data_IF_575699893384
#
_entry.id   IF_575699893384
#
_cell.length_a   1.000
_cell.length_b   1.000
_cell.length_c   1.000
_cell.angle_alpha   90.00
_cell.angle_beta   90.00
_cell.angle_gamma   90.00
#
_symmetry.space_group_name_H-M   'P 1'
#
loop_
_entity.id
_entity.type
_entity.pdbx_description
1 polymer ?
#
# COMPACT_ATOMS: atom_id res chain seq x y z
N UNK A 1 2.20 -4.25 -22.45
CA UNK A 1 3.42 -4.34 -21.38
C UNK A 1 4.55 -3.61 -22.25
N UNK A 2 4.80 -1.94 -21.69
CA UNK A 2 5.80 -1.10 -22.30
C UNK A 2 6.68 -1.53 -21.07
N UNK A 3 7.62 -2.68 -20.95
CA UNK A 3 8.62 -2.55 -20.16
C UNK A 3 9.38 -1.41 -20.19
N UNK A 4 9.56 -0.64 -19.54
CA UNK A 4 10.67 0.13 -19.38
C UNK A 4 11.97 -0.48 -18.86
N UNK A 5 12.86 -0.38 -19.72
CA UNK A 5 13.89 -1.12 -20.50
C UNK A 5 14.65 -1.14 -18.88
N UNK A 6 14.69 -1.86 -17.75
CA UNK A 6 15.71 -2.06 -16.56
C UNK A 6 17.21 -1.88 -17.20
N UNK A 7 17.78 -1.31 -16.68
CA UNK A 7 18.86 -1.22 -17.27
C UNK A 7 19.95 -2.00 -17.08
N UNK A 8 20.45 -2.80 -18.54
CA UNK A 8 21.62 -4.01 -18.88
C UNK A 8 22.67 -2.82 -18.60
N UNK A 9 22.98 -2.68 -16.86
CA UNK A 9 24.57 -2.60 -16.88
C UNK A 9 25.63 -1.63 -17.66
N UNK A 10 24.94 -0.65 -18.95
CA UNK A 10 25.72 0.42 -19.40
C UNK A 10 25.72 1.18 -18.24
N UNK A 11 26.88 1.91 -17.85
CA UNK A 11 26.93 3.30 -17.29
C UNK A 11 26.37 4.86 -17.92
N UNK A 12 25.45 5.31 -17.31
CA UNK A 12 24.75 6.26 -18.43
C UNK A 12 25.87 7.20 -18.28
N UNK A 13 25.24 8.80 -18.97
CA UNK A 13 26.05 9.63 -19.02
C UNK A 13 25.11 10.61 -18.10
N UNK A 14 25.93 11.64 -17.63
CA UNK A 14 25.16 12.44 -16.80
C UNK A 14 24.03 13.47 -17.31
N UNK A 15 23.71 13.68 -18.65
CA UNK A 15 22.95 13.92 -19.59
C UNK A 15 21.41 13.17 -20.09
N UNK A 16 22.33 11.97 -20.15
CA UNK A 16 21.02 11.06 -20.51
C UNK A 16 20.23 10.62 -19.25
N UNK A 17 21.06 10.61 -17.54
CA UNK A 17 20.66 10.46 -16.62
C UNK A 17 19.55 11.50 -16.40
N UNK A 18 19.78 13.09 -16.69
CA UNK A 18 18.97 14.54 -16.16
C UNK A 18 17.65 14.08 -17.46
N UNK A 19 18.12 13.57 -18.52
CA UNK A 19 16.62 13.83 -19.20
C UNK A 19 16.00 12.19 -18.65
N UNK A 20 16.26 11.69 -18.74
CA UNK A 20 15.82 10.30 -17.71
C UNK A 20 14.65 10.91 -16.53
N UNK A 21 15.66 11.37 -15.65
CA UNK A 21 14.88 11.78 -14.15
C UNK A 21 14.12 13.19 -15.07
N UNK A 22 13.85 13.69 -15.74
CA UNK A 22 13.31 14.68 -16.42
C UNK A 22 11.43 14.26 -16.98
N UNK A 23 11.35 13.01 -17.19
CA UNK A 23 10.39 12.61 -17.15
C UNK A 23 9.77 12.45 -16.46
N UNK A 24 8.24 12.00 -16.58
CA UNK A 24 7.63 11.81 -15.93
C UNK A 24 6.94 10.26 -16.11
N UNK A 25 6.48 10.06 -14.46
CA UNK A 25 6.57 8.35 -13.94
C UNK A 25 5.03 7.68 -14.77
N UNK A 26 5.05 7.41 -16.01
CA UNK A 26 4.05 6.46 -16.55
C UNK A 26 4.04 5.21 -15.77
N UNK A 27 2.18 4.91 -15.58
CA UNK A 27 1.75 3.67 -14.84
C UNK A 27 1.98 2.44 -16.24
N UNK A 28 1.53 1.24 -15.79
CA UNK A 28 1.12 0.03 -16.89
C UNK A 28 -0.31 0.47 -17.92
N UNK A 29 -0.70 1.42 -17.62
CA UNK A 29 -1.94 1.61 -18.23
C UNK A 29 -1.72 3.11 -19.50
N UNK A 30 -0.45 3.80 -19.39
CA UNK A 30 -0.29 4.93 -20.07
C UNK A 30 -0.32 6.28 -19.63
N UNK A 31 -0.80 6.03 -18.47
CA UNK A 31 -1.45 7.22 -17.06
C UNK A 31 -0.23 7.30 -16.02
N UNK A 32 -0.48 8.68 -15.93
CA UNK A 32 0.76 8.55 -14.62
C UNK A 32 -0.43 8.00 -13.59
N UNK A 33 0.68 7.46 -12.46
CA UNK A 33 0.58 6.54 -11.35
C UNK A 33 -0.62 7.66 -10.58
N UNK A 34 -1.47 7.49 -9.81
CA UNK A 34 -2.04 8.39 -8.73
C UNK A 34 -1.17 9.03 -7.67
N UNK A 35 -1.91 9.85 -7.68
CA UNK A 35 -0.65 10.96 -6.60
C UNK A 35 0.17 11.82 -7.28
N UNK A 36 0.60 11.09 -8.69
CA UNK A 36 2.09 11.34 -9.01
C UNK A 36 1.97 12.57 -10.34
N UNK A 37 0.73 12.79 -10.80
CA UNK A 37 0.36 13.82 -11.72
C UNK A 37 1.34 15.10 -11.84
N UNK A 38 1.47 14.74 -13.15
CA UNK A 38 2.33 16.28 -12.92
C UNK A 38 4.31 16.32 -12.74
N UNK A 39 4.28 15.39 -11.82
CA UNK A 39 5.32 15.06 -10.97
C UNK A 39 6.74 14.87 -12.00
N UNK A 40 7.94 15.03 -12.33
CA UNK A 40 8.78 14.15 -12.44
C UNK A 40 9.51 13.38 -12.13
N UNK A 41 10.37 12.47 -12.76
CA UNK A 41 11.31 11.46 -11.46
C UNK A 41 11.79 11.69 -10.25
N UNK A 42 12.88 12.83 -10.77
CA UNK A 42 13.42 13.27 -10.31
C UNK A 42 13.00 14.06 -8.50
N UNK A 43 11.60 14.66 -8.59
CA UNK A 43 10.58 15.14 -8.00
C UNK A 43 10.01 14.40 -7.14
N UNK A 44 10.06 12.83 -7.71
CA UNK A 44 9.42 11.73 -7.12
C UNK A 44 10.32 11.44 -6.35
N UNK A 45 11.63 10.96 -6.47
CA UNK A 45 12.98 10.78 -5.19
C UNK A 45 12.93 11.62 -4.49
N UNK A 46 12.79 13.25 -4.68
CA UNK A 46 13.07 13.98 -3.31
C UNK A 46 11.64 14.21 -2.29
N UNK A 47 10.77 13.94 -3.13
CA UNK A 47 9.22 13.38 -2.20
C UNK A 47 9.47 12.38 -1.12
N UNK A 48 10.35 11.48 -1.68
CA UNK A 48 10.46 9.98 -1.10
C UNK A 48 11.75 9.99 0.02
N UNK A 49 12.75 11.18 -0.34
CA UNK A 49 13.71 11.17 0.58
C UNK A 49 12.89 12.17 2.11
N UNK A 50 11.88 12.44 1.52
CA UNK A 50 10.84 13.79 2.30
C UNK A 50 10.40 12.77 3.22
N UNK A 51 9.82 11.23 2.89
CA UNK A 51 8.91 10.43 3.12
C UNK A 51 7.67 10.24 2.32
N UNK A 52 8.06 10.25 1.53
CA UNK A 52 6.59 9.79 -0.02
C UNK A 52 6.79 8.86 -0.23
N UNK A 53 5.57 7.86 -0.76
CA UNK A 53 5.82 6.47 -0.39
C UNK A 53 4.46 5.75 -1.47
N UNK A 54 4.52 4.93 -2.45
CA UNK A 54 4.06 3.90 -3.42
C UNK A 54 3.27 2.82 -2.35
N UNK A 55 2.25 2.73 -2.11
CA UNK A 55 1.53 2.02 -1.48
C UNK A 55 0.43 1.19 -2.22
N UNK A 56 0.58 0.12 -2.07
CA UNK A 56 -1.19 -0.73 -2.50
C UNK A 56 -1.42 -1.74 -0.87
N UNK A 57 -3.28 -1.49 -0.68
CA UNK A 57 -4.05 -1.88 0.07
C UNK A 57 -4.38 -3.34 -0.67
N UNK A 58 -4.48 -4.50 0.25
CA UNK A 58 -5.31 -5.46 0.02
C UNK A 58 -6.79 -5.58 0.69
N UNK A 59 -7.73 -6.11 -0.42
CA UNK A 59 -9.07 -6.52 -0.53
C UNK A 59 -9.13 -7.99 -0.89
N UNK A 60 -10.29 -8.53 0.23
CA UNK A 60 -10.51 -9.91 0.19
C UNK A 60 -12.28 -9.76 -0.42
N UNK A 61 -12.41 -10.51 -1.54
CA UNK A 61 -14.08 -10.66 -1.94
C UNK A 61 -14.21 -12.42 -1.59
N UNK A 62 -15.66 -12.75 -1.13
CA UNK A 62 -15.65 -14.11 -1.30
C UNK A 62 -17.00 -14.45 -1.98
N UNK A 63 -17.25 -15.69 -2.69
CA UNK A 63 -18.21 -15.93 -3.60
C UNK A 63 -18.34 -17.46 -3.19
N UNK A 64 -19.42 -17.18 -2.15
CA UNK A 64 -20.16 -18.68 -1.31
C UNK A 64 -18.59 -19.50 -0.53
N UNK A 65 -18.13 -20.30 -1.55
CA UNK A 65 -17.36 -21.49 -1.19
C UNK A 65 -15.82 -20.66 -1.76
N UNK A 66 -15.77 -20.08 -2.90
CA UNK A 66 -14.21 -19.53 -2.89
C UNK A 66 -14.12 -17.74 -2.40
N UNK A 67 -13.04 -17.57 -2.01
CA UNK A 67 -12.20 -16.33 -1.53
C UNK A 67 -11.37 -16.03 -2.68
N UNK A 68 -10.88 -14.49 -3.01
CA UNK A 68 -9.88 -14.27 -3.86
C UNK A 68 -9.36 -13.00 -2.85
N UNK A 69 -8.12 -13.12 -3.11
CA UNK A 69 -7.38 -11.50 -2.12
C UNK A 69 -6.80 -11.20 -3.62
N UNK A 70 -6.84 -9.59 -3.49
CA UNK A 70 -6.28 -9.19 -4.66
C UNK A 70 -5.82 -7.75 -4.03
N UNK A 71 -4.72 -6.93 -4.58
CA UNK A 71 -3.95 -5.99 -4.72
C UNK A 71 -4.75 -4.70 -5.10
N UNK A 72 -4.74 -3.71 -4.21
CA UNK A 72 -5.09 -2.24 -5.12
C UNK A 72 -4.62 -2.29 -6.04
N UNK A 73 -4.82 -0.89 -6.68
CA UNK A 73 -3.69 -0.34 -7.67
C UNK A 73 -3.07 0.39 -6.70
N UNK A 74 -1.28 0.41 -7.51
CA UNK A 74 -0.54 1.35 -6.81
C UNK A 74 -0.75 2.88 -6.96
N UNK A 75 -0.42 3.81 -5.62
CA UNK A 75 -1.13 4.65 -5.58
C UNK A 75 -0.07 5.37 -4.86
N UNK A 76 0.62 6.70 -5.18
CA UNK A 76 1.21 7.35 -4.40
C UNK A 76 0.73 8.29 -3.47
N UNK A 77 1.53 8.40 -1.71
CA UNK A 77 1.08 9.31 -1.25
C UNK A 77 2.26 10.24 -0.96
N UNK A 78 2.00 11.41 -1.27
CA UNK A 78 3.16 12.37 -1.04
C UNK A 78 3.62 12.39 0.68
N UNK A 79 4.73 13.56 0.86
CA UNK A 79 5.37 13.56 2.01
C UNK A 79 4.65 14.50 2.89
N UNK A 80 3.88 13.88 4.04
CA UNK A 80 3.03 14.54 4.97
C UNK A 80 1.36 13.77 4.61
N UNK A 81 1.45 13.14 3.12
CA UNK A 81 -0.17 12.79 3.08
C UNK A 81 -0.06 11.36 4.22
N UNK A 82 -1.12 11.44 4.53
CA UNK A 82 -1.16 9.92 5.15
C UNK A 82 -2.10 8.88 4.22
N UNK A 83 -2.11 7.55 4.39
CA UNK A 83 -2.92 6.79 3.44
C UNK A 83 -4.23 6.19 4.22
N UNK A 84 -4.37 6.53 5.66
CA UNK A 84 -5.38 6.07 6.16
C UNK A 84 -6.88 5.94 5.59
N UNK A 85 -7.14 7.14 4.88
CA UNK A 85 -8.69 6.86 4.27
C UNK A 85 -8.78 5.59 2.62
N UNK A 86 -7.55 5.52 2.68
CA UNK A 86 -7.58 4.95 1.44
C UNK A 86 -7.59 3.31 2.05
N UNK A 87 -6.96 3.06 3.11
CA UNK A 87 -6.65 1.87 4.25
C UNK A 87 -8.38 1.59 4.88
N UNK A 88 -8.81 2.57 4.97
CA UNK A 88 -10.10 2.36 5.66
C UNK A 88 -11.39 1.69 4.74
N UNK A 89 -11.26 1.95 3.49
CA UNK A 89 -12.42 1.84 1.93
C UNK A 89 -12.42 0.51 1.97
N UNK A 90 -10.93 0.36 1.51
CA UNK A 90 -10.47 -1.59 1.52
C UNK A 90 -11.11 -2.28 2.55
N UNK A 91 -10.32 -1.91 4.26
CA UNK A 91 -10.93 -2.82 5.31
C UNK A 91 -12.20 -2.96 5.08
N UNK A 92 -13.04 -1.62 5.13
CA UNK A 92 -14.40 -1.74 5.21
C UNK A 92 -14.75 -3.07 4.10
N UNK A 93 -14.59 -2.89 2.78
CA UNK A 93 -14.92 -3.50 2.19
C UNK A 93 -14.65 -4.65 1.99
N UNK A 94 -13.26 -5.05 2.57
CA UNK A 94 -12.86 -6.95 3.38
C UNK A 94 -13.71 -7.29 4.00
N UNK A 95 -13.65 -6.55 5.36
CA UNK A 95 -14.61 -7.05 6.02
C UNK A 95 -16.26 -7.16 5.63
N UNK A 96 -16.92 -7.12 5.16
CA UNK A 96 -18.53 -6.64 4.55
C UNK A 96 -18.75 -7.60 3.94
N UNK A 97 -17.67 -8.16 2.11
CA UNK A 97 -17.71 -8.72 0.91
C UNK A 97 -16.69 -9.96 1.27
N UNK A 98 -15.53 -10.19 2.64
CA UNK A 98 -14.54 -10.94 1.88
C UNK A 98 -15.09 -12.10 3.27
N UNK A 99 -16.01 -12.21 4.33
CA UNK A 99 -16.11 -13.07 5.58
C UNK A 99 -17.09 -14.38 4.78
N UNK A 100 -17.74 -14.45 3.91
CA UNK A 100 -18.83 -15.42 3.27
C UNK A 100 -18.67 -16.60 2.59
N UNK A 101 -16.69 -16.72 2.40
CA UNK A 101 -16.25 -17.64 2.09
C UNK A 101 -15.77 -18.69 3.38
N UNK A 102 -16.56 -19.70 3.62
CA UNK A 102 -16.35 -20.49 4.73
C UNK A 102 -15.28 -21.99 4.54
N UNK A 103 -14.08 -22.34 5.03
CA UNK A 103 -13.59 -21.63 5.52
C UNK A 103 -12.37 -20.57 5.38
N UNK A 104 -12.17 -20.48 4.53
CA UNK A 104 -10.45 -19.52 4.07
C UNK A 104 -11.17 -18.37 3.55
N UNK A 105 -12.35 -17.96 3.83
CA UNK A 105 -12.58 -16.22 3.23
C UNK A 105 -11.99 -15.52 4.80
N UNK A 106 -12.73 -16.22 5.87
CA UNK A 106 -12.43 -15.76 7.36
C UNK A 106 -11.16 -15.44 7.13
N UNK A 107 -9.99 -16.68 7.18
CA UNK A 107 -9.13 -15.88 7.50
C UNK A 107 -7.95 -15.02 6.01
N UNK A 108 -8.46 -14.81 5.23
CA UNK A 108 -7.89 -14.05 4.08
C UNK A 108 -8.53 -12.59 4.21
N UNK A 109 -9.88 -12.82 4.99
CA UNK A 109 -10.36 -11.00 5.69
C UNK A 109 -9.62 -10.88 6.59
N UNK A 110 -9.11 -11.67 7.28
CA UNK A 110 -8.56 -10.83 8.76
C UNK A 110 -7.32 -10.45 8.10
N UNK A 111 -6.78 -10.87 7.25
CA UNK A 111 -5.24 -11.16 6.69
C UNK A 111 -5.15 -9.73 5.73
N UNK A 112 -6.34 -9.47 5.13
CA UNK A 112 -6.12 -7.90 5.01
C UNK A 112 -6.63 -6.73 5.83
N UNK A 113 -7.48 -7.08 6.54
CA UNK A 113 -7.66 -6.14 7.74
C UNK A 113 -6.46 -5.65 8.31
N UNK A 114 -5.63 -6.71 8.16
CA UNK A 114 -4.61 -6.60 9.59
C UNK A 114 -3.69 -6.06 8.50
N UNK A 115 -3.28 -6.00 7.68
CA UNK A 115 -2.38 -5.40 5.92
C UNK A 115 -3.03 -3.93 6.33
N UNK A 116 -3.89 -3.92 6.00
CA UNK A 116 -4.47 -3.00 5.69
C UNK A 116 -4.42 -1.36 6.87
N UNK A 117 -4.66 -2.33 8.21
CA UNK A 117 -4.50 -1.79 9.35
C UNK A 117 -2.25 -1.01 9.71
N UNK A 118 -1.50 -2.18 8.99
CA UNK A 118 -0.34 -1.93 9.03
C UNK A 118 -0.03 -0.62 7.94
N UNK A 119 -1.20 0.03 7.05
CA UNK A 119 -0.88 1.08 6.29
C UNK A 119 -0.50 0.50 5.01
N UNK A 120 -0.72 -0.62 4.54
CA UNK A 120 -1.05 -1.51 3.41
C UNK A 120 0.84 -1.92 3.14
N UNK A 121 1.02 -2.45 1.84
CA UNK A 121 2.04 -3.21 1.39
C UNK A 121 2.96 -1.92 0.62
N UNK A 122 4.26 -1.27 1.47
CA UNK A 122 4.54 -0.68 0.65
C UNK A 122 5.31 -1.05 -0.70
N UNK A 123 5.68 -0.18 -1.52
CA UNK A 123 6.06 -0.48 -3.07
C UNK A 123 7.20 -0.12 -3.34
N UNK A 124 7.58 1.20 -2.76
CA UNK A 124 8.38 2.18 -3.33
C UNK A 124 9.74 1.48 -3.83
N UNK A 125 10.46 0.76 -2.94
CA UNK A 125 11.34 -0.14 -2.83
C UNK A 125 11.41 -0.80 -4.27
N UNK A 126 10.36 -1.61 -4.58
CA UNK A 126 10.20 -2.12 -5.64
C UNK A 126 10.29 -1.30 -7.14
N UNK A 127 9.49 -0.52 -7.36
CA UNK A 127 9.10 0.39 -8.12
C UNK A 127 10.59 1.15 -8.71
N UNK A 128 11.10 1.49 -7.32
CA UNK A 128 12.85 2.52 -7.71
C UNK A 128 13.38 1.61 -8.02
N UNK A 129 13.71 0.30 -7.66
CA UNK A 129 14.66 -0.40 -8.00
C UNK A 129 14.32 -0.75 -9.47
N UNK A 130 13.09 -1.20 -9.90
CA UNK A 130 12.74 -0.98 -11.45
C UNK A 130 12.53 0.28 -12.27
N UNK A 131 12.59 1.41 -11.96
CA UNK A 131 12.58 2.87 -12.85
C UNK A 131 14.51 3.11 -12.65
N UNK A 132 14.87 3.66 -11.39
CA UNK A 132 16.10 3.89 -11.22
C UNK A 132 17.28 3.14 -11.04
N UNK A 133 17.19 1.66 -10.79
CA UNK A 133 18.12 0.36 -10.74
C UNK A 133 18.15 0.35 -9.17
N UNK A 134 18.88 -1.18 -8.98
CA UNK A 134 18.45 -1.71 -7.46
C UNK A 134 19.74 -0.49 -6.26
N UNK A 135 20.82 -0.29 -7.07
CA UNK A 135 22.07 0.46 -5.99
C UNK A 135 21.32 1.85 -5.89
N UNK A 136 20.74 2.64 -7.07
CA UNK A 136 20.46 4.21 -6.56
C UNK A 136 19.15 3.71 -5.56
N UNK A 137 18.31 2.89 -5.65
CA UNK A 137 16.82 3.03 -4.99
C UNK A 137 17.35 2.26 -4.00
N UNK A 138 18.23 1.20 -3.16
CA UNK A 138 18.91 1.48 -1.71
C UNK A 138 19.36 2.80 -0.92
N UNK A 139 20.30 2.99 -1.77
CA UNK A 139 21.21 4.64 -1.80
C UNK A 139 19.79 6.09 -1.35
N UNK A 140 18.68 5.91 -2.09
CA UNK A 140 17.82 7.00 -1.60
C UNK A 140 16.39 6.10 -0.44
N UNK A 141 16.60 4.73 -0.46
CA UNK A 141 15.76 4.03 0.67
C UNK A 141 16.14 3.95 1.76
N UNK A 142 17.72 4.03 2.33
CA UNK A 142 18.36 4.68 3.06
C UNK A 142 18.30 5.84 3.60
N UNK A 143 18.44 7.10 2.78
CA UNK A 143 18.37 8.06 3.40
C UNK A 143 16.61 8.31 3.93
N UNK A 144 16.01 7.94 3.55
CA UNK A 144 14.50 8.44 3.05
C UNK A 144 13.99 8.29 4.58
N UNK A 145 13.31 9.30 4.80
CA UNK A 145 12.48 9.33 6.05
C UNK A 145 11.45 8.66 6.23
N UNK A 146 10.88 7.78 7.65
CA UNK A 146 10.41 7.35 7.87
C UNK A 146 8.57 8.05 7.67
N UNK A 147 7.95 6.95 6.65
CA UNK A 147 6.52 8.11 6.63
C UNK A 147 6.15 8.59 7.80
N UNK A 148 5.18 9.70 7.61
CA UNK A 148 4.62 10.17 9.48
C UNK A 148 3.31 9.38 9.24
N UNK A 149 3.00 8.93 10.76
CA UNK A 149 2.00 8.22 11.40
C UNK A 149 0.63 8.90 10.93
N UNK A 150 -0.26 8.52 10.14
CA UNK A 150 -1.45 9.23 9.89
C UNK A 150 -2.43 9.00 10.84
N UNK A 151 -3.23 9.80 11.54
CA UNK A 151 -4.46 10.06 12.31
C UNK A 151 -5.38 9.02 12.03
N UNK A 152 -5.98 9.18 10.34
CA UNK A 152 -6.82 8.04 10.23
C UNK A 152 -6.68 6.60 9.92
N UNK A 153 -5.28 6.07 10.09
CA UNK A 153 -4.95 5.12 10.05
C UNK A 153 -4.92 4.70 11.85
N UNK A 154 -4.11 5.20 12.34
CA UNK A 154 -4.20 5.18 14.08
C UNK A 154 -5.83 5.20 14.46
N UNK A 155 -6.81 5.54 13.94
CA UNK A 155 -8.49 5.50 14.15
C UNK A 155 -8.98 4.07 13.98
N UNK A 156 -8.00 3.56 12.64
CA UNK A 156 -8.61 2.13 11.96
C UNK A 156 -8.08 1.26 12.81
N UNK A 157 -7.09 1.31 13.32
CA UNK A 157 -6.39 0.12 14.69
C UNK A 157 -7.24 0.23 15.38
N UNK A 158 -7.50 1.41 16.17
CA UNK A 158 -8.54 1.45 17.16
C UNK A 158 -9.97 0.71 17.24
N UNK A 159 -10.49 1.10 15.82
CA UNK A 159 -11.88 0.67 15.65
C UNK A 159 -11.48 -0.95 15.15
N UNK A 160 -10.84 -1.17 14.58
CA UNK A 160 -10.54 -3.20 14.65
C UNK A 160 -10.62 -3.36 16.12
N UNK A 161 -9.49 -2.98 16.85
CA UNK A 161 -9.48 -3.48 18.38
C UNK A 161 -10.26 -3.42 19.42
N UNK A 162 -11.17 -2.26 19.18
CA UNK A 162 -12.51 -2.27 19.52
C UNK A 162 -13.60 -3.02 19.17
N UNK A 163 -13.41 -3.22 17.56
CA UNK A 163 -14.61 -4.75 17.45
C UNK A 163 -14.37 -5.91 17.87
N UNK A 164 -12.72 -6.27 17.81
CA UNK A 164 -12.25 -7.37 18.91
C UNK A 164 -12.62 -7.72 20.16
N UNK A 165 -12.34 -6.04 21.36
CA UNK A 165 -13.08 -6.44 22.29
C UNK A 165 -14.67 -5.96 22.40
N UNK A 166 -15.18 -5.63 21.89
CA UNK A 166 -16.58 -6.16 21.68
C UNK A 166 -17.21 -7.55 21.61
N UNK A 167 -16.88 -8.36 20.82
CA UNK A 167 -16.83 -9.46 20.88
C UNK A 167 -16.42 -10.65 21.60
N UNK A 168 -15.30 -10.33 22.24
CA UNK A 168 -14.80 -11.15 23.50
C UNK A 168 -15.81 -10.55 24.65
N UNK A 169 -15.91 -9.69 25.02
CA UNK A 169 -16.93 -8.97 25.83
C UNK A 169 -18.47 -9.85 25.96
N UNK A 170 -18.74 -9.94 25.00
CA UNK A 170 -19.92 -10.20 24.67
C UNK A 170 -20.26 -12.28 24.62
N UNK A 171 -18.94 -12.39 24.11
CA UNK A 171 -18.76 -13.98 24.82
C UNK A 171 -18.99 -14.22 25.93
N UNK A 172 -17.76 -13.39 26.27
CA UNK A 172 -17.40 -13.29 28.11
C UNK A 172 -18.71 -13.63 29.23
N UNK A 173 -19.59 -12.69 28.52
CA UNK A 173 -21.05 -11.93 29.12
C UNK A 173 -22.30 -13.19 29.03
N UNK A 174 -21.79 -14.06 27.88
CA UNK A 174 -23.34 -14.93 27.24
C UNK A 174 -22.60 -16.55 27.93
N UNK A 175 -21.20 -16.55 28.05
CA UNK A 175 -20.36 -17.86 28.74
C UNK A 175 -21.00 -17.51 30.72
N UNK A 176 -20.74 -16.33 30.98
CA UNK A 176 -20.86 -15.70 32.55
C UNK A 176 -22.67 -16.13 32.57
N UNK A 177 -23.40 -15.26 31.60
CA UNK A 177 -25.07 -15.53 31.88
C UNK A 177 -25.70 -16.92 32.63
N UNK A 178 -25.04 -17.90 31.49
CA UNK A 178 -25.50 -19.22 31.70
C UNK A 178 -25.43 -20.48 32.87
N UNK A 179 -24.19 -19.55 33.53
CA UNK A 179 -24.03 -20.39 34.90
C UNK A 179 -24.49 -19.61 36.11
#
# INVERSE_FOLDING_TARGET
MEQFASPSSQAWSQDDLRQYLSQRLIGDKGKPVPGTEGMRIEQIEDDILRGGRFRVFLWTFSVLIMSFQRTSGMRYYRSGQGCGGTAWGWTLLSAVVGWWGIPWGIFLTIHSIYRNCMGGKDVTGELLANVVGPERARGILARARQPQADIALWLLRIAVMAVVLNFAVIIYLAVNSSK
#
